data_IF_641140613016
#
_entry.id   IF_641140613016
#
_cell.length_a   1.000
_cell.length_b   1.000
_cell.length_c   1.000
_cell.angle_alpha   90.00
_cell.angle_beta   90.00
_cell.angle_gamma   90.00
#
_symmetry.space_group_name_H-M   'P 1'
#
loop_
_entity.id
_entity.type
_entity.pdbx_description
1 polymer ?
#
# COMPACT_ATOMS: atom_id res chain seq x y z
N UNK A 1 0.24 -4.68 17.43
CA UNK A 1 -1.11 -4.05 17.57
C UNK A 1 -1.73 -4.22 16.20
N UNK A 2 -1.60 -4.14 15.14
CA UNK A 2 -2.12 -5.33 14.15
C UNK A 2 -3.23 -6.50 14.30
N UNK A 3 -2.30 -7.04 14.23
CA UNK A 3 -2.52 -8.67 14.75
C UNK A 3 -3.90 -8.67 16.08
N UNK A 4 -3.57 -7.58 16.77
CA UNK A 4 -4.40 -8.09 17.93
C UNK A 4 -6.23 -7.89 17.30
N UNK A 5 -5.80 -6.77 16.54
CA UNK A 5 -6.94 -5.96 15.47
C UNK A 5 -7.90 -6.92 14.70
N UNK A 6 -7.00 -7.95 13.97
CA UNK A 6 -7.60 -8.91 13.18
C UNK A 6 -8.55 -9.65 13.99
N UNK A 7 -7.54 -10.56 15.01
CA UNK A 7 -8.12 -10.71 15.85
C UNK A 7 -9.61 -10.76 16.75
N UNK A 8 -9.80 -9.47 16.75
CA UNK A 8 -10.60 -8.76 17.38
C UNK A 8 -12.22 -8.71 16.38
N UNK A 9 -11.35 -8.55 15.24
CA UNK A 9 -12.59 -8.56 13.82
C UNK A 9 -12.93 -10.34 13.75
N UNK A 10 -11.97 -11.03 13.74
CA UNK A 10 -12.30 -12.62 13.11
C UNK A 10 -13.14 -13.21 14.51
N UNK A 11 -13.30 -12.84 15.36
CA UNK A 11 -14.44 -13.16 16.48
C UNK A 11 -13.82 -14.98 16.93
N UNK A 12 -12.85 -15.50 17.38
CA UNK A 12 -12.61 -16.93 17.26
C UNK A 12 -14.10 -17.39 18.14
N UNK A 13 -14.41 -18.33 17.83
CA UNK A 13 -15.57 -18.69 18.50
C UNK A 13 -16.96 -18.66 17.93
N UNK A 14 -18.01 -17.71 16.96
CA UNK A 14 -18.76 -17.31 16.61
C UNK A 14 -19.14 -17.82 15.78
N UNK A 15 -18.43 -18.48 14.47
CA UNK A 15 -19.12 -19.10 13.65
C UNK A 15 -18.16 -20.68 13.41
N UNK A 16 -19.18 -21.26 12.96
CA UNK A 16 -18.78 -22.59 13.29
C UNK A 16 -17.34 -22.93 11.98
N UNK A 17 -16.12 -23.74 12.00
CA UNK A 17 -15.24 -23.92 11.04
C UNK A 17 -15.55 -24.54 9.59
N UNK A 18 -16.31 -23.62 9.04
CA UNK A 18 -15.91 -24.32 7.35
C UNK A 18 -15.10 -24.01 6.37
N UNK A 19 -14.95 -24.81 5.27
CA UNK A 19 -13.79 -24.68 3.89
C UNK A 19 -13.63 -23.32 4.02
N UNK A 20 -14.37 -22.22 4.22
CA UNK A 20 -14.27 -20.92 3.60
C UNK A 20 -13.39 -20.46 4.78
N UNK A 21 -13.18 -20.56 5.95
CA UNK A 21 -12.24 -20.43 6.53
C UNK A 21 -10.61 -20.56 6.09
N UNK A 22 -10.86 -21.73 5.88
CA UNK A 22 -9.16 -22.20 5.41
C UNK A 22 -8.72 -21.64 4.35
N UNK A 23 -10.01 -21.39 2.92
CA UNK A 23 -9.41 -20.81 1.78
C UNK A 23 -9.03 -19.44 2.92
N UNK A 24 -9.67 -18.60 3.35
CA UNK A 24 -9.66 -17.11 3.45
C UNK A 24 -8.17 -17.28 4.21
N UNK A 25 -7.47 -18.26 4.93
CA UNK A 25 -6.01 -18.79 5.69
C UNK A 25 -5.37 -18.93 4.80
N UNK A 26 -5.07 -19.91 4.01
CA UNK A 26 -4.68 -19.40 2.94
C UNK A 26 -4.43 -18.98 1.83
N UNK A 27 -5.43 -18.27 0.94
CA UNK A 27 -5.58 -16.66 0.33
C UNK A 27 -4.62 -15.80 1.06
N UNK A 28 -4.91 -15.36 2.97
CA UNK A 28 -3.68 -14.66 3.18
C UNK A 28 -2.13 -15.22 3.41
N UNK A 29 -1.74 -16.29 3.26
CA UNK A 29 -0.41 -17.08 3.23
C UNK A 29 -0.17 -17.04 1.94
N UNK A 30 -0.66 -16.71 0.99
CA UNK A 30 -0.24 -16.73 -0.60
C UNK A 30 -0.32 -15.46 -1.05
N UNK A 31 -1.13 -14.33 -0.71
CA UNK A 31 -0.68 -12.76 -0.28
C UNK A 31 0.21 -12.40 0.46
N UNK A 32 0.59 -13.02 1.20
CA UNK A 32 1.59 -12.37 1.36
C UNK A 32 3.03 -12.79 0.96
N UNK A 33 3.12 -14.22 0.84
CA UNK A 33 3.81 -14.66 0.19
C UNK A 33 4.07 -13.70 -1.60
N UNK A 34 3.29 -13.81 -2.15
CA UNK A 34 2.77 -12.38 -3.36
C UNK A 34 4.20 -11.61 -3.47
N UNK A 35 3.23 -11.05 -2.04
CA UNK A 35 3.88 -9.31 -1.53
C UNK A 35 5.57 -9.46 -1.11
N UNK A 36 6.06 -10.60 -0.66
CA UNK A 36 7.43 -10.93 -0.80
C UNK A 36 8.26 -11.53 -1.81
N UNK A 37 7.64 -11.87 -2.43
CA UNK A 37 7.90 -12.15 -4.49
C UNK A 37 7.85 -10.78 -4.48
N UNK A 38 7.06 -9.99 -4.86
CA UNK A 38 7.12 -8.65 -5.60
C UNK A 38 7.44 -7.56 -4.78
N UNK A 39 8.01 -7.63 -3.65
CA UNK A 39 9.18 -6.79 -3.38
C UNK A 39 10.87 -7.35 -3.57
N UNK A 40 10.90 -8.36 -4.09
CA UNK A 40 12.49 -8.65 -4.46
C UNK A 40 12.62 -8.77 -5.45
N UNK A 41 11.37 -9.11 -6.59
CA UNK A 41 11.61 -8.99 -7.80
C UNK A 41 10.79 -7.17 -8.80
N UNK A 42 10.43 -6.63 -7.78
CA UNK A 42 9.68 -5.37 -8.35
C UNK A 42 10.63 -4.20 -8.36
N UNK A 43 11.94 -4.23 -8.07
CA UNK A 43 13.31 -3.32 -7.95
C UNK A 43 13.82 -3.74 -9.81
N UNK A 44 13.89 -4.55 -10.05
CA UNK A 44 14.59 -5.31 -11.40
C UNK A 44 13.60 -5.09 -12.33
N UNK A 45 12.62 -5.81 -12.30
CA UNK A 45 11.57 -5.68 -13.55
C UNK A 45 10.79 -4.63 -14.10
N UNK A 46 10.82 -4.66 -15.10
CA UNK A 46 9.56 -4.06 -16.04
C UNK A 46 8.00 -3.59 -15.23
N UNK A 47 7.66 -2.56 -14.75
CA UNK A 47 6.03 -2.85 -13.82
C UNK A 47 5.43 -3.37 -15.06
N UNK A 48 4.93 -3.41 -16.50
CA UNK A 48 4.36 -3.86 -17.38
C UNK A 48 4.72 -5.49 -17.23
N UNK A 49 5.90 -6.09 -16.44
CA UNK A 49 5.95 -8.03 -16.11
C UNK A 49 5.01 -7.99 -15.01
N UNK A 50 5.78 -6.88 -14.28
CA UNK A 50 4.63 -7.31 -12.55
C UNK A 50 3.30 -6.92 -13.08
N UNK A 51 2.57 -6.84 -14.02
CA UNK A 51 1.14 -6.67 -13.98
C UNK A 51 1.06 -7.52 -15.12
N UNK A 52 1.15 -8.09 -16.00
CA UNK A 52 0.87 -8.78 -17.30
C UNK A 52 1.30 -10.57 -16.35
N UNK A 53 1.89 -10.39 -16.05
CA UNK A 53 2.21 -12.04 -15.71
C UNK A 53 1.30 -12.18 -14.49
N UNK A 54 0.96 -11.70 -13.61
CA UNK A 54 -0.05 -12.46 -12.29
C UNK A 54 -1.77 -12.12 -12.95
N UNK A 55 -1.97 -11.19 -14.17
CA UNK A 55 -2.78 -11.09 -14.28
C UNK A 55 -3.13 -12.11 -15.90
N UNK A 56 -2.30 -12.65 -16.39
CA UNK A 56 -2.41 -14.11 -17.69
C UNK A 56 -2.29 -15.26 -16.67
N UNK A 57 -1.48 -15.40 -15.30
CA UNK A 57 -1.65 -16.39 -14.93
C UNK A 57 -3.10 -16.52 -13.97
N UNK A 58 -3.66 -15.69 -13.42
CA UNK A 58 -5.03 -15.59 -12.94
C UNK A 58 -6.14 -15.60 -14.02
N UNK A 59 -5.77 -15.64 -15.61
CA UNK A 59 -6.50 -15.87 -16.16
C UNK A 59 -6.63 -17.64 -16.47
N UNK A 60 -5.68 -17.76 -16.54
CA UNK A 60 -4.89 -19.19 -17.10
C UNK A 60 -5.66 -20.26 -15.94
N UNK A 61 -5.28 -19.50 -14.68
CA UNK A 61 -6.01 -20.60 -13.43
C UNK A 61 -7.30 -20.72 -13.37
N UNK A 62 -7.83 -19.18 -13.71
CA UNK A 62 -9.72 -19.42 -13.81
C UNK A 62 -10.22 -20.27 -14.73
N UNK A 63 -9.69 -19.63 -15.90
CA UNK A 63 -9.98 -20.33 -17.36
C UNK A 63 -10.13 -22.01 -16.94
N UNK A 64 -8.71 -22.64 -16.50
CA UNK A 64 -8.80 -23.82 -16.08
C UNK A 64 -9.66 -24.45 -15.15
N UNK A 65 -10.10 -23.43 -14.11
CA UNK A 65 -10.82 -24.00 -13.14
C UNK A 65 -12.06 -23.97 -13.17
N UNK A 66 -12.69 -22.93 -14.61
CA UNK A 66 -14.13 -22.83 -15.04
C UNK A 66 -15.10 -23.61 -14.99
N UNK A 67 -14.56 -24.72 -15.83
CA UNK A 67 -15.26 -26.39 -16.06
C UNK A 67 -15.73 -26.78 -14.52
N UNK A 68 -15.20 -26.63 -13.83
CA UNK A 68 -15.06 -27.43 -12.50
C UNK A 68 -16.24 -26.60 -12.03
N UNK A 69 -16.76 -25.68 -12.12
CA UNK A 69 -17.49 -24.71 -10.80
C UNK A 69 -18.26 -23.72 -11.60
N UNK A 70 -18.40 -23.97 -12.85
CA UNK A 70 -19.00 -23.43 -13.84
C UNK A 70 -20.41 -22.98 -13.59
N UNK A 71 -21.01 -21.80 -13.00
CA UNK A 71 -22.60 -21.27 -12.90
C UNK A 71 -22.74 -20.79 -14.26
N UNK A 72 -24.06 -20.82 -14.81
CA UNK A 72 -24.61 -19.83 -15.97
C UNK A 72 -25.08 -19.02 -15.40
N UNK A 73 -24.65 -17.86 -15.61
CA UNK A 73 -24.80 -16.04 -15.85
C UNK A 73 -25.90 -15.67 -16.52
N UNK A 74 -27.00 -15.21 -16.03
CA UNK A 74 -28.30 -14.61 -16.70
C UNK A 74 -27.47 -13.20 -17.22
N UNK A 75 -27.36 -13.10 -18.53
CA UNK A 75 -27.49 -12.30 -19.53
C UNK A 75 -27.42 -10.59 -19.16
N UNK A 76 -28.20 -10.14 -18.08
CA UNK A 76 -28.46 -8.99 -17.30
C UNK A 76 -27.43 -9.04 -16.46
N UNK A 77 -26.37 -9.96 -15.96
CA UNK A 77 -25.49 -9.75 -14.89
C UNK A 77 -24.47 -9.41 -15.75
N UNK A 78 -24.20 -9.82 -17.19
CA UNK A 78 -22.92 -9.77 -17.95
C UNK A 78 -22.33 -8.27 -18.04
N UNK A 79 -23.13 -7.31 -18.36
CA UNK A 79 -22.90 -6.01 -18.17
C UNK A 79 -22.65 -5.04 -16.49
N UNK A 80 -23.02 -5.92 -15.67
CA UNK A 80 -22.51 -5.97 -14.22
C UNK A 80 -21.22 -6.34 -14.67
N UNK A 81 -20.46 -7.55 -15.22
CA UNK A 81 -19.06 -8.29 -14.95
C UNK A 81 -18.10 -7.29 -15.65
N UNK A 82 -18.86 -6.87 -16.74
CA UNK A 82 -18.10 -5.47 -18.17
C UNK A 82 -17.84 -4.48 -17.59
N UNK A 83 -18.53 -4.61 -16.21
CA UNK A 83 -18.44 -2.68 -15.58
C UNK A 83 -17.49 -2.81 -14.35
N UNK A 84 -17.48 -3.59 -13.69
CA UNK A 84 -16.25 -4.31 -12.70
C UNK A 84 -15.11 -4.47 -13.70
N UNK A 85 -15.13 -4.73 -14.67
CA UNK A 85 -13.99 -5.41 -15.15
C UNK A 85 -13.13 -3.90 -15.64
N UNK A 86 -13.84 -3.39 -16.61
CA UNK A 86 -13.73 -1.83 -16.63
C UNK A 86 -12.88 -1.02 -15.71
N UNK A 87 -13.53 -1.30 -14.50
CA UNK A 87 -13.25 -0.21 -13.02
C UNK A 87 -12.20 -0.70 -12.83
N UNK A 88 -12.00 -2.01 -12.66
CA UNK A 88 -10.56 -2.77 -12.09
C UNK A 88 -9.48 -2.76 -12.58
N UNK A 89 -9.24 -2.27 -14.31
CA UNK A 89 -8.62 -1.95 -15.18
C UNK A 89 -8.28 -1.06 -15.11
N UNK A 90 -9.04 0.25 -15.05
CA UNK A 90 -8.62 1.44 -15.06
C UNK A 90 -8.05 2.09 -13.40
N UNK A 91 -8.51 0.83 -12.31
CA UNK A 91 -8.27 1.45 -11.62
C UNK A 91 -6.63 0.84 -10.92
N UNK A 92 -6.35 -0.90 -11.77
CA UNK A 92 -4.93 -0.89 -11.42
C UNK A 92 -4.23 -0.24 -12.60
N UNK A 93 -4.31 0.50 -13.18
CA UNK A 93 -3.24 1.89 -14.37
C UNK A 93 -3.65 2.48 -13.62
N UNK A 94 -4.38 3.27 -12.42
CA UNK A 94 -4.13 4.68 -12.00
C UNK A 94 -3.39 4.25 -10.65
N UNK A 95 -3.14 3.00 -10.23
CA UNK A 95 -2.28 2.70 -8.98
C UNK A 95 -1.68 2.70 -9.42
N UNK A 96 -0.71 1.64 -10.63
CA UNK A 96 0.51 1.96 -11.00
C UNK A 96 1.21 3.14 -11.52
N UNK A 97 0.20 3.84 -11.88
CA UNK A 97 0.69 5.38 -12.44
C UNK A 97 1.14 6.60 -11.18
N UNK A 98 0.18 5.85 -10.49
CA UNK A 98 0.73 6.88 -8.88
C UNK A 98 1.76 6.05 -7.95
N UNK A 99 2.38 4.96 -7.91
CA UNK A 99 3.25 4.34 -8.08
C UNK A 99 4.92 5.00 -8.62
N UNK A 100 4.06 5.65 -10.25
CA UNK A 100 5.70 5.82 -10.60
C UNK A 100 6.09 7.38 -10.60
N UNK A 101 4.61 8.05 -10.05
CA UNK A 101 4.74 9.49 -10.41
C UNK A 101 5.17 10.03 -8.70
N UNK A 102 4.47 8.93 -7.90
CA UNK A 102 4.14 9.73 -6.80
C UNK A 102 5.37 8.47 -5.33
N UNK A 103 6.31 9.30 -4.76
CA UNK A 103 7.06 8.66 -3.77
C UNK A 103 6.56 7.97 -3.05
N UNK A 104 6.52 6.34 -2.82
CA UNK A 104 6.66 5.48 -2.04
C UNK A 104 5.62 5.63 -0.66
N UNK A 105 6.24 6.90 0.22
CA UNK A 105 5.86 6.96 1.23
C UNK A 105 4.77 7.89 1.02
N UNK A 106 4.45 8.39 0.03
CA UNK A 106 2.88 9.32 0.05
C UNK A 106 1.79 8.37 -0.70
N UNK A 107 2.08 7.19 -1.23
CA UNK A 107 1.13 6.62 -1.59
C UNK A 107 0.57 5.21 -0.76
N UNK A 108 1.92 4.97 0.26
CA UNK A 108 1.58 3.60 1.28
C UNK A 108 0.01 4.35 2.02
N UNK A 109 0.27 5.69 2.58
CA UNK A 109 -0.89 6.33 3.75
C UNK A 109 -1.96 6.07 2.89
N UNK A 110 -2.13 6.17 1.50
CA UNK A 110 -3.47 6.31 0.65
C UNK A 110 -4.06 4.92 0.41
N UNK A 111 -3.08 4.04 0.32
CA UNK A 111 -3.98 2.52 0.46
C UNK A 111 -5.03 2.13 1.59
N UNK A 112 -4.19 2.86 2.83
CA UNK A 112 -5.03 2.44 4.12
C UNK A 112 -5.91 3.12 4.32
N UNK A 113 -6.57 4.12 3.06
CA UNK A 113 -7.54 4.73 2.94
C UNK A 113 -8.91 3.95 2.49
N UNK A 114 -8.83 3.06 1.95
CA UNK A 114 -9.44 2.38 1.10
C UNK A 114 -10.41 1.32 1.95
N UNK A 115 -9.91 1.02 3.13
CA UNK A 115 -10.80 0.42 3.87
C UNK A 115 -11.77 1.47 4.39
N UNK A 116 -11.64 2.35 4.34
CA UNK A 116 -12.91 3.42 4.97
C UNK A 116 -13.46 3.53 4.00
N UNK A 117 -12.94 3.69 2.64
CA UNK A 117 -14.24 3.71 1.83
C UNK A 117 -14.68 2.47 1.39
N UNK A 118 -14.21 1.18 1.48
CA UNK A 118 -14.68 0.23 1.40
C UNK A 118 -15.73 0.07 2.29
N UNK A 119 -15.87 0.77 3.89
CA UNK A 119 -16.56 0.50 4.56
C UNK A 119 -18.15 1.71 4.33
N UNK A 120 -17.93 2.92 3.96
CA UNK A 120 -18.77 3.59 3.38
C UNK A 120 -19.70 2.85 2.28
N UNK A 121 -18.58 2.70 1.24
CA UNK A 121 -19.46 2.37 -0.15
C UNK A 121 -20.48 0.73 0.56
N UNK A 122 -19.83 -0.26 1.78
CA UNK A 122 -20.87 -1.01 1.90
C UNK A 122 -22.39 -0.51 2.60
N UNK A 123 -21.88 0.07 3.21
CA UNK A 123 -22.65 0.46 4.42
C UNK A 123 -24.00 1.79 2.84
N UNK A 124 -23.73 2.57 1.98
CA UNK A 124 -24.42 2.98 1.19
C UNK A 124 -24.80 2.09 0.44
N UNK A 125 -24.24 1.48 -0.69
CA UNK A 125 -24.74 0.69 -1.56
C UNK A 125 -25.16 -0.80 -1.01
N UNK A 126 -25.41 -1.38 0.25
CA UNK A 126 -25.77 -2.84 0.86
C UNK A 126 -26.23 -2.41 1.95
N UNK A 127 -26.49 -1.37 2.56
CA UNK A 127 -27.31 -1.40 3.98
C UNK A 127 -26.20 -2.00 5.28
N UNK A 128 -25.13 -2.51 4.91
CA UNK A 128 -24.78 -3.29 6.05
C UNK A 128 -23.84 -2.28 6.76
N UNK A 129 -24.65 -2.45 8.41
CA UNK A 129 -23.58 -1.73 9.14
C UNK A 129 -22.54 -2.22 9.87
N UNK A 130 -21.77 -2.35 9.77
CA UNK A 130 -20.43 -3.78 10.77
C UNK A 130 -20.92 -3.16 12.04
N UNK A 131 -21.12 -4.95 12.07
CA UNK A 131 -21.54 -5.05 13.55
C UNK A 131 -20.13 -4.76 14.39
N UNK A 132 -20.92 -4.18 15.78
CA UNK A 132 -19.99 -3.27 16.70
C UNK A 132 -18.68 -3.88 17.18
N UNK A 133 -18.32 -5.29 17.02
CA UNK A 133 -17.28 -5.84 16.95
C UNK A 133 -16.02 -5.49 15.76
N UNK A 134 -16.94 -5.77 14.65
CA UNK A 134 -16.24 -5.41 13.56
C UNK A 134 -15.82 -4.39 13.22
N UNK A 135 -16.27 -3.45 13.84
CA UNK A 135 -16.21 -1.63 14.09
C UNK A 135 -15.21 -1.52 14.61
N UNK A 136 -15.01 -1.99 15.86
CA UNK A 136 -14.02 -2.09 16.87
C UNK A 136 -12.56 -2.24 16.17
N UNK A 137 -12.78 -3.77 15.59
CA UNK A 137 -11.83 -4.34 14.95
C UNK A 137 -11.16 -3.55 13.87
N UNK A 138 -11.84 -2.83 13.25
CA UNK A 138 -11.30 -2.16 12.03
C UNK A 138 -10.38 -0.75 12.30
N UNK A 139 -11.00 -0.12 13.56
CA UNK A 139 -10.89 0.87 13.87
C UNK A 139 -9.26 0.44 14.52
N UNK A 140 -9.28 -0.21 15.46
CA UNK A 140 -7.94 -0.44 15.64
C UNK A 140 -6.69 -1.02 14.35
N UNK A 141 -6.98 -1.81 13.43
CA UNK A 141 -6.18 -2.20 12.34
C UNK A 141 -5.94 -0.65 11.77
N UNK A 142 -7.01 0.04 11.35
CA UNK A 142 -6.66 1.70 11.09
C UNK A 142 -5.76 2.29 11.26
N UNK A 143 -5.89 2.82 12.94
CA UNK A 143 -5.18 3.31 14.05
C UNK A 143 -3.80 2.56 13.89
N UNK A 144 -3.31 1.01 14.42
CA UNK A 144 -2.23 0.38 13.69
C UNK A 144 -1.62 0.75 12.71
N UNK A 145 -2.34 0.53 11.21
CA UNK A 145 -1.59 1.34 10.63
C UNK A 145 -0.95 2.59 10.42
N UNK A 146 -1.95 3.77 10.63
CA UNK A 146 -2.14 4.90 10.77
C UNK A 146 -0.44 5.21 12.03
N UNK A 147 -0.74 4.72 12.72
CA UNK A 147 0.58 4.53 14.14
C UNK A 147 2.30 4.16 13.41
N UNK A 148 1.96 2.92 12.65
CA UNK A 148 3.02 2.22 12.11
C UNK A 148 3.65 3.97 11.10
N UNK A 149 2.71 4.10 9.98
CA UNK A 149 2.92 5.43 9.06
C UNK A 149 3.59 6.64 9.92
N UNK A 150 2.89 7.29 11.12
CA UNK A 150 3.55 7.98 11.45
C UNK A 150 4.88 8.13 12.40
N UNK A 151 4.95 6.62 12.75
CA UNK A 151 5.96 6.36 13.58
C UNK A 151 7.30 6.37 12.65
N UNK A 152 6.90 5.61 11.28
CA UNK A 152 8.53 5.69 10.51
C UNK A 152 8.27 6.61 9.67
N UNK A 153 7.36 7.14 9.43
CA UNK A 153 7.34 9.17 8.84
C UNK A 153 7.89 9.58 9.84
N UNK A 154 8.46 10.16 11.24
CA UNK A 154 9.17 9.96 12.13
C UNK A 154 10.46 9.59 12.56
N UNK A 155 10.87 8.43 12.14
CA UNK A 155 12.09 7.75 12.30
C UNK A 155 12.73 7.58 11.03
N UNK A 156 13.08 8.26 10.33
CA UNK A 156 14.46 8.69 9.88
C UNK A 156 14.58 6.84 9.98
N UNK A 157 14.65 6.56 8.49
CA UNK A 157 15.28 5.39 7.43
C UNK A 157 16.21 4.46 8.13
N UNK A 158 15.74 3.30 8.92
CA UNK A 158 16.52 2.09 9.48
C UNK A 158 17.96 2.08 8.93
N UNK A 159 18.69 1.96 9.83
CA UNK A 159 20.41 2.13 9.81
C UNK A 159 20.82 0.77 9.27
N UNK A 160 20.37 -0.01 8.14
CA UNK A 160 20.48 -0.62 7.47
C UNK A 160 21.32 -0.43 6.36
N UNK A 161 22.59 0.13 6.38
CA UNK A 161 23.31 0.64 5.11
C UNK A 161 23.16 -0.15 3.53
N UNK A 162 23.03 0.21 2.63
CA UNK A 162 23.48 -0.39 1.41
C UNK A 162 24.53 1.00 0.53
N UNK A 163 26.09 0.39 1.13
CA UNK A 163 27.03 0.63 0.90
C UNK A 163 26.64 0.63 -0.64
N UNK A 164 26.39 1.27 -1.54
CA UNK A 164 26.94 1.63 -3.22
C UNK A 164 26.61 3.52 -3.51
N UNK A 165 27.98 3.95 -3.45
CA UNK A 165 28.45 5.37 -4.07
C UNK A 165 27.90 5.06 -5.29
N UNK A 166 27.61 5.42 -6.33
CA UNK A 166 27.60 6.61 -7.15
C UNK A 166 26.49 7.50 -7.62
N UNK A 167 26.91 8.92 -7.65
CA UNK A 167 26.29 9.63 -8.39
C UNK A 167 24.85 10.08 -9.08
N UNK A 168 23.97 10.85 -8.57
CA UNK A 168 23.22 11.46 -8.69
C UNK A 168 23.33 12.76 -8.95
N UNK A 169 23.36 13.33 -10.29
CA UNK A 169 23.45 14.68 -10.84
C UNK A 169 22.10 15.21 -10.37
N UNK A 170 22.28 16.56 -9.93
CA UNK A 170 21.48 17.80 -9.18
C UNK A 170 21.29 18.25 -10.50
N UNK A 171 20.05 18.08 -11.10
CA UNK A 171 19.16 19.01 -12.75
C UNK A 171 17.86 19.05 -11.69
N UNK A 172 17.69 20.24 -11.17
CA UNK A 172 16.53 20.43 -10.57
C UNK A 172 16.77 21.67 -9.84
N UNK A 173 16.56 22.97 -10.48
CA UNK A 173 16.67 24.26 -9.73
C UNK A 173 15.55 25.08 -8.81
N UNK A 174 15.00 24.16 -7.64
CA UNK A 174 14.11 24.99 -6.96
C UNK A 174 14.48 24.93 -5.71
N UNK A 175 15.26 24.50 -5.22
CA UNK A 175 15.73 23.87 -3.79
C UNK A 175 16.87 25.10 -3.29
N UNK A 176 16.39 26.08 -2.35
CA UNK A 176 16.85 27.37 -2.12
C UNK A 176 18.28 26.64 -1.36
N UNK A 177 19.59 27.34 -1.93
CA UNK A 177 20.84 26.61 -1.39
C UNK A 177 21.14 27.05 0.03
N UNK A 178 20.89 26.15 0.58
CA UNK A 178 20.89 26.26 2.96
C UNK A 178 22.12 26.23 2.71
N UNK A 179 23.36 25.72 1.86
CA UNK A 179 24.68 25.97 1.91
C UNK A 179 25.50 26.95 1.76
N UNK A 180 24.87 27.91 0.79
CA UNK A 180 25.08 29.46 0.60
C UNK A 180 24.91 30.30 2.21
N UNK A 181 24.06 30.25 2.54
CA UNK A 181 23.63 30.92 3.82
C UNK A 181 24.40 30.44 5.16
N UNK A 182 24.73 29.01 5.13
CA UNK A 182 26.02 28.87 6.33
C UNK A 182 27.26 28.89 5.77
N UNK A 183 27.71 29.44 5.15
CA UNK A 183 29.13 30.00 4.27
C UNK A 183 29.33 31.39 4.97
N UNK A 184 27.95 31.83 4.68
CA UNK A 184 28.11 33.48 5.17
C UNK A 184 28.21 33.54 6.93
N UNK A 185 27.01 32.61 7.10
CA UNK A 185 26.86 32.82 8.55
C UNK A 185 28.49 32.82 9.36
N UNK A 186 29.17 31.72 9.26
CA UNK A 186 30.39 31.43 9.25
C UNK A 186 31.47 32.27 9.20
N UNK A 187 31.53 32.94 8.35
CA UNK A 187 32.27 34.24 7.74
C UNK A 187 32.19 35.18 8.91
N UNK A 188 31.27 35.46 9.24
CA UNK A 188 30.48 36.46 9.75
C UNK A 188 31.17 36.34 11.87
N UNK A 189 30.67 35.07 12.04
CA UNK A 189 31.27 34.52 13.16
C UNK A 189 32.40 34.59 13.27
N UNK A 190 33.47 34.12 12.41
CA UNK A 190 35.18 34.48 12.08
C UNK A 190 35.76 35.64 12.30
N UNK A 191 34.46 36.47 11.61
CA UNK A 191 35.00 38.17 11.58
C UNK A 191 34.98 38.96 13.06
N UNK A 192 33.56 38.25 13.62
CA UNK A 192 33.64 38.78 15.30
C UNK A 192 34.33 38.38 16.42
N UNK A 193 35.17 37.10 16.29
CA UNK A 193 35.83 36.14 16.96
C UNK A 193 37.80 36.87 16.73
N UNK A 194 37.47 38.25 15.78
CA UNK A 194 39.05 38.59 15.35
C UNK A 194 38.96 39.98 16.02
N UNK A 195 37.70 40.69 16.95
CA UNK A 195 37.36 42.19 17.01
C UNK A 195 38.99 41.93 18.52
N UNK A 196 39.96 43.10 18.44
CA UNK A 196 41.22 43.39 19.27
C UNK A 196 39.54 43.52 21.31
N UNK A 197 40.40 42.86 21.68
CA UNK A 197 40.04 43.73 22.94
C UNK A 197 40.86 44.81 23.45
N UNK A 198 40.59 45.94 23.50
CA UNK A 198 40.61 46.72 24.14
C UNK A 198 39.86 47.80 25.02
#
# INVERSE_FOLDING_TARGET
VGLIGVIVVLRPGATQFELGHLAALTAAICSAVAAVIMRKIGRDERSAVLLLYPMMANFVVMGCAMPFVYEPVSGLHLGGFATIAVLGFMGALFHIAAYRTAPAVVVAPMQYSQILWAVAYGAFFFGETPARNTAIGAGIIIASGLYVVFREGGSTASRTTPVLRTQTRYLLGTVPRIGALRRIWRRNRAAAAKAPTT
#
